data_IF_284372519246
#
_entry.id   IF_284372519246
#
_cell.length_a   1.000
_cell.length_b   1.000
_cell.length_c   1.000
_cell.angle_alpha   90.00
_cell.angle_beta   90.00
_cell.angle_gamma   90.00
#
_symmetry.space_group_name_H-M   'P 1'
#
loop_
_entity.id
_entity.type
_entity.pdbx_description
1 polymer ?
#
# COMPACT_ATOMS: atom_id res chain seq x y z
N UNK A 1 36.20 95.07 -48.32
CA UNK A 1 35.00 94.42 -47.66
C UNK A 1 34.28 93.54 -48.07
N UNK A 2 34.63 92.99 -49.41
CA UNK A 2 33.72 91.68 -49.56
C UNK A 2 35.01 90.00 -49.31
N UNK A 3 35.98 90.48 -49.07
CA UNK A 3 36.61 89.18 -48.59
C UNK A 3 36.75 89.05 -47.24
N UNK A 4 36.08 89.82 -45.97
CA UNK A 4 36.49 89.48 -44.76
C UNK A 4 34.83 89.12 -44.63
N UNK A 5 34.13 89.09 -45.13
CA UNK A 5 32.67 88.53 -45.13
C UNK A 5 32.57 87.48 -45.61
N UNK A 6 33.02 87.18 -46.80
CA UNK A 6 33.27 85.94 -47.27
C UNK A 6 33.93 84.92 -46.56
N UNK A 7 35.30 85.23 -45.38
CA UNK A 7 35.66 84.56 -44.27
C UNK A 7 34.91 84.58 -43.35
N UNK A 8 33.96 85.34 -42.98
CA UNK A 8 33.37 85.25 -41.70
C UNK A 8 31.95 84.73 -41.81
N UNK A 9 31.63 84.10 -43.10
CA UNK A 9 30.50 83.41 -42.99
C UNK A 9 30.92 82.13 -43.55
N UNK A 10 32.43 81.76 -43.81
CA UNK A 10 32.90 80.39 -43.81
C UNK A 10 33.12 79.81 -42.36
N UNK A 11 33.87 80.89 -41.35
CA UNK A 11 33.97 80.53 -39.73
C UNK A 11 32.80 80.26 -39.31
N UNK A 12 31.46 81.10 -39.59
CA UNK A 12 30.76 80.66 -39.02
C UNK A 12 29.56 79.74 -39.78
N UNK A 13 29.69 78.97 -40.71
CA UNK A 13 29.02 78.37 -41.31
C UNK A 13 29.79 76.87 -40.86
N UNK A 14 31.26 76.80 -40.38
CA UNK A 14 32.09 76.22 -40.12
C UNK A 14 31.83 75.63 -38.04
N UNK A 15 31.66 76.46 -37.56
CA UNK A 15 31.14 76.53 -35.97
C UNK A 15 29.80 76.40 -36.24
N UNK A 16 28.87 76.15 -36.97
CA UNK A 16 27.69 75.94 -36.75
C UNK A 16 27.57 74.41 -37.41
N UNK A 17 28.33 74.01 -38.37
CA UNK A 17 28.62 72.64 -38.65
C UNK A 17 28.79 71.64 -37.24
N UNK A 18 30.11 72.27 -36.55
CA UNK A 18 30.71 71.87 -35.44
C UNK A 18 29.40 71.02 -34.10
N UNK A 19 28.69 72.57 -33.84
CA UNK A 19 27.60 72.50 -32.89
C UNK A 19 26.61 71.30 -33.37
N UNK A 20 26.12 71.36 -35.37
CA UNK A 20 25.04 69.69 -35.13
C UNK A 20 25.81 69.37 -35.30
N UNK A 21 27.05 68.79 -35.79
CA UNK A 21 27.85 67.44 -35.33
C UNK A 21 27.77 66.80 -34.03
N UNK A 22 28.08 68.00 -33.09
CA UNK A 22 28.33 67.94 -31.32
C UNK A 22 27.29 67.13 -30.75
N UNK A 23 25.13 67.82 -31.55
CA UNK A 23 24.28 67.97 -31.11
C UNK A 23 24.19 66.32 -31.54
N UNK A 24 24.71 66.07 -32.49
CA UNK A 24 23.75 65.03 -33.05
C UNK A 24 24.66 63.71 -32.38
N UNK A 25 25.77 63.97 -32.17
CA UNK A 25 26.63 62.71 -31.27
C UNK A 25 26.14 63.01 -30.07
N UNK A 26 26.12 63.82 -29.38
CA UNK A 26 25.18 63.47 -27.88
C UNK A 26 23.75 63.01 -27.86
N UNK A 27 22.89 63.09 -29.20
CA UNK A 27 21.44 63.07 -29.32
C UNK A 27 21.79 61.35 -30.07
N UNK A 28 22.92 60.70 -30.64
CA UNK A 28 22.71 59.50 -30.80
C UNK A 28 23.64 58.49 -29.72
N UNK A 29 24.46 59.58 -28.87
CA UNK A 29 24.80 58.21 -27.44
C UNK A 29 23.43 58.24 -26.63
N UNK A 30 23.05 59.05 -26.32
CA UNK A 30 21.63 59.59 -25.80
C UNK A 30 20.80 58.09 -26.18
N UNK A 31 20.29 58.19 -27.80
CA UNK A 31 19.34 56.91 -28.05
C UNK A 31 20.30 55.68 -27.77
N UNK A 32 21.47 55.31 -28.02
CA UNK A 32 21.95 53.83 -27.22
C UNK A 32 21.52 53.62 -26.16
N UNK A 33 21.73 55.16 -25.28
CA UNK A 33 21.82 54.25 -23.79
C UNK A 33 20.46 53.91 -23.43
N UNK A 34 19.28 54.83 -24.03
CA UNK A 34 18.65 54.61 -23.37
C UNK A 34 18.03 53.34 -24.40
N UNK A 35 18.42 52.97 -25.17
CA UNK A 35 17.88 51.71 -26.09
C UNK A 35 18.53 50.15 -25.17
N UNK A 36 19.71 50.71 -24.75
CA UNK A 36 20.75 49.66 -24.14
C UNK A 36 19.59 49.29 -22.87
N UNK A 37 19.67 49.92 -22.06
CA UNK A 37 18.33 50.32 -20.64
C UNK A 37 16.95 49.55 -20.90
N UNK A 38 16.45 49.75 -21.90
CA UNK A 38 15.17 48.84 -22.52
C UNK A 38 15.62 46.96 -22.81
N UNK A 39 16.55 47.32 -23.70
CA UNK A 39 16.95 45.63 -24.18
C UNK A 39 17.27 45.09 -22.56
N UNK A 40 18.11 45.93 -21.72
CA UNK A 40 18.31 45.01 -20.45
C UNK A 40 17.19 45.05 -19.21
N UNK A 41 16.34 45.88 -19.49
CA UNK A 41 15.57 45.44 -18.79
C UNK A 41 14.31 44.34 -19.42
N UNK A 42 13.96 44.12 -20.60
CA UNK A 42 13.23 43.62 -21.40
C UNK A 42 14.06 42.08 -21.40
N UNK A 43 15.20 42.03 -21.12
CA UNK A 43 15.62 40.74 -20.61
C UNK A 43 15.89 40.44 -19.32
N UNK A 44 16.09 40.99 -18.36
CA UNK A 44 15.62 41.19 -16.91
C UNK A 44 14.35 40.62 -16.61
N UNK A 45 13.09 41.63 -17.48
CA UNK A 45 11.70 40.78 -17.72
C UNK A 45 11.36 39.16 -18.03
N UNK A 46 12.03 38.99 -19.09
CA UNK A 46 12.00 37.75 -19.37
C UNK A 46 13.00 35.94 -18.85
N UNK A 47 14.14 36.93 -17.86
CA UNK A 47 14.64 36.02 -17.21
C UNK A 47 13.67 35.54 -15.99
N UNK A 48 13.10 36.45 -15.29
CA UNK A 48 12.46 36.76 -14.42
C UNK A 48 10.97 35.68 -14.09
N UNK A 49 9.92 36.18 -16.06
CA UNK A 49 9.02 35.55 -16.33
C UNK A 49 9.37 34.02 -16.13
N UNK A 50 10.29 33.44 -16.78
CA UNK A 50 10.62 31.94 -17.39
C UNK A 50 11.30 31.54 -15.84
N UNK A 51 11.72 32.49 -14.77
CA UNK A 51 12.23 31.62 -13.68
C UNK A 51 10.34 31.37 -13.09
N UNK A 52 10.18 32.25 -12.76
CA UNK A 52 8.78 32.05 -12.08
C UNK A 52 7.44 31.31 -12.70
N UNK A 53 7.64 30.80 -14.04
CA UNK A 53 7.18 29.73 -15.13
C UNK A 53 7.46 28.68 -14.77
N UNK A 54 8.86 28.58 -14.36
CA UNK A 54 9.32 27.05 -13.98
C UNK A 54 8.85 27.06 -12.51
N UNK A 55 9.35 27.93 -11.42
CA UNK A 55 9.13 27.44 -10.44
C UNK A 55 7.43 27.06 -9.91
N UNK A 56 6.50 27.80 -10.88
CA UNK A 56 5.01 27.59 -10.67
C UNK A 56 4.56 26.36 -11.21
N UNK A 57 5.24 25.85 -12.41
CA UNK A 57 4.94 24.53 -12.68
C UNK A 57 6.20 23.31 -11.52
N UNK A 58 6.95 23.78 -11.05
CA UNK A 58 7.60 23.12 -10.32
C UNK A 58 6.30 23.24 -8.95
N UNK A 59 6.06 24.05 -8.79
CA UNK A 59 4.96 24.01 -7.33
C UNK A 59 3.67 23.14 -7.47
N UNK A 60 3.08 23.54 -8.43
CA UNK A 60 2.44 22.44 -9.05
C UNK A 60 2.48 21.00 -9.28
N UNK A 61 3.21 20.48 -10.03
CA UNK A 61 3.83 19.17 -9.39
C UNK A 61 3.87 18.81 -8.28
N UNK A 62 4.59 19.56 -7.07
CA UNK A 62 4.48 19.11 -5.92
C UNK A 62 3.22 18.91 -5.59
N UNK A 63 2.80 19.76 -5.67
CA UNK A 63 1.21 19.59 -5.16
C UNK A 63 0.02 18.61 -5.70
N UNK A 64 0.51 18.16 -7.04
CA UNK A 64 0.03 16.85 -7.73
C UNK A 64 -0.09 15.46 -6.86
N UNK A 65 2.15 15.47 -7.18
CA UNK A 65 2.27 14.70 -5.98
C UNK A 65 1.76 14.13 -4.48
N UNK A 66 1.89 15.37 -3.89
CA UNK A 66 0.92 15.49 -2.46
C UNK A 66 0.17 15.23 -2.29
N UNK A 67 -1.35 15.45 -2.88
CA UNK A 67 -2.99 15.02 -3.48
C UNK A 67 -2.69 13.54 -3.76
N UNK A 68 -1.88 13.07 -4.55
CA UNK A 68 -1.73 11.73 -5.42
C UNK A 68 -1.12 10.51 -3.87
N UNK A 69 -0.21 11.04 -2.92
CA UNK A 69 -0.16 10.64 -1.83
C UNK A 69 -0.81 10.48 -0.53
N UNK A 70 -1.84 11.62 -0.43
CA UNK A 70 -3.03 11.90 0.09
C UNK A 70 -4.01 10.89 0.15
N UNK A 71 -4.25 10.73 -1.41
CA UNK A 71 -5.01 9.60 -1.28
C UNK A 71 -4.50 8.31 -1.64
N UNK A 72 -3.56 7.92 -1.58
CA UNK A 72 -2.74 6.88 -1.37
C UNK A 72 -3.09 5.78 -0.02
N UNK A 73 -2.37 7.40 0.80
CA UNK A 73 -2.70 6.77 2.28
C UNK A 73 -4.43 7.12 2.65
N UNK A 74 -4.90 7.38 2.04
CA UNK A 74 -6.55 7.68 2.72
C UNK A 74 -6.61 6.18 2.18
N UNK A 75 -6.50 5.63 0.73
CA UNK A 75 -6.85 4.23 0.30
C UNK A 75 -6.08 3.02 1.11
N UNK A 76 -4.81 2.91 1.70
CA UNK A 76 -4.12 2.60 2.28
C UNK A 76 -5.03 2.41 3.72
N UNK A 77 -5.16 3.56 4.58
CA UNK A 77 -6.31 3.40 5.54
C UNK A 77 -7.66 2.77 5.39
N UNK A 78 -8.85 3.33 4.03
CA UNK A 78 -9.28 2.52 4.09
C UNK A 78 -9.69 1.43 3.56
N UNK A 79 -8.65 0.49 3.25
CA UNK A 79 -8.46 -1.47 2.60
C UNK A 79 -7.28 -2.23 3.69
N UNK A 80 -6.87 -1.47 4.58
CA UNK A 80 -6.23 -2.37 6.35
C UNK A 80 -4.52 -1.92 5.89
N UNK A 81 -4.40 -1.57 4.55
CA UNK A 81 -3.01 -1.82 4.73
C UNK A 81 -1.65 -0.91 4.61
N UNK A 82 -2.36 0.34 5.85
CA UNK A 82 -1.32 0.98 6.40
C UNK A 82 -0.71 0.72 7.59
N UNK A 83 0.44 1.02 7.15
CA UNK A 83 1.72 -0.19 8.60
C UNK A 83 2.01 0.49 9.21
N UNK A 84 1.54 2.08 9.09
CA UNK A 84 1.64 2.81 10.36
C UNK A 84 0.69 2.87 11.62
N UNK A 85 -0.24 2.35 10.83
CA UNK A 85 -1.79 2.42 11.86
C UNK A 85 -1.19 0.66 12.79
N UNK A 86 -1.68 0.40 13.67
CA UNK A 86 -1.86 -0.61 14.53
C UNK A 86 -2.66 -1.80 13.75
N UNK A 87 -3.29 -3.16 14.22
CA UNK A 87 -3.95 -3.93 13.73
C UNK A 87 -4.96 -3.68 14.52
N UNK A 88 -5.39 -3.02 15.88
CA UNK A 88 -6.46 -2.77 16.23
C UNK A 88 -7.26 -1.66 15.97
N UNK A 89 -6.27 -0.62 15.69
CA UNK A 89 -7.13 0.30 15.00
C UNK A 89 -7.47 0.40 13.35
N UNK A 90 -7.04 -0.38 12.40
CA UNK A 90 -7.72 -0.77 11.37
C UNK A 90 -8.16 -1.86 11.40
N UNK A 91 -8.58 -2.62 12.71
CA UNK A 91 -9.74 -3.56 12.69
C UNK A 91 -10.84 -2.67 12.75
N UNK A 92 -10.93 -1.29 14.09
CA UNK A 92 -11.77 -0.43 14.15
C UNK A 92 -12.31 0.14 13.25
N UNK A 93 -11.21 0.84 12.38
CA UNK A 93 -11.64 1.98 10.57
C UNK A 93 -12.23 0.35 9.79
N UNK A 94 -12.13 -1.14 9.64
CA UNK A 94 -12.72 -1.79 9.08
C UNK A 94 -14.47 -1.76 9.76
N UNK A 95 -14.50 -1.84 10.87
CA UNK A 95 -15.61 -1.72 11.64
C UNK A 95 -16.52 -0.52 11.41
N UNK A 96 -16.14 0.18 11.12
CA UNK A 96 -16.51 1.68 10.69
C UNK A 96 -17.15 1.65 9.41
N UNK A 97 -16.63 0.96 8.63
CA UNK A 97 -16.93 1.30 7.22
C UNK A 97 -17.92 -0.14 6.46
N UNK A 98 -17.70 -1.59 7.34
CA UNK A 98 -18.64 -2.82 7.05
C UNK A 98 -18.81 -3.02 8.87
N UNK A 99 -20.12 -2.38 9.08
CA UNK A 99 -20.30 -2.57 10.75
C UNK A 99 -21.23 -4.22 10.59
N UNK A 100 -22.08 -4.56 9.71
CA UNK A 100 -22.74 -5.93 9.95
C UNK A 100 -21.30 -6.61 9.89
N UNK A 101 -20.48 -6.37 8.75
CA UNK A 101 -20.01 -7.63 8.44
C UNK A 101 -18.85 -7.79 9.60
N UNK A 102 -18.35 -6.71 10.57
CA UNK A 102 -17.45 -6.46 11.80
C UNK A 102 -18.18 -7.80 12.89
N UNK A 103 -19.25 -7.16 12.90
CA UNK A 103 -20.41 -7.75 13.98
C UNK A 103 -20.29 -9.40 13.51
N UNK A 104 -20.36 -9.89 12.61
CA UNK A 104 -20.60 -11.75 12.02
C UNK A 104 -19.37 -11.80 12.12
N UNK A 105 -18.46 -11.14 11.67
CA UNK A 105 -16.68 -11.53 11.69
C UNK A 105 -16.30 -12.06 12.73
N UNK A 106 -16.63 -10.96 13.93
CA UNK A 106 -16.39 -10.70 15.68
C UNK A 106 -15.20 -10.96 16.10
N UNK A 107 -14.75 -10.59 17.28
CA UNK A 107 -13.72 -11.14 18.36
C UNK A 107 -14.29 -12.54 18.48
N UNK A 108 -12.92 -13.13 18.95
CA UNK A 108 -12.76 -14.28 19.51
C UNK A 108 -13.60 -14.21 21.10
N UNK A 109 -14.35 -15.22 21.07
CA UNK A 109 -15.10 -15.07 22.53
C UNK A 109 -15.63 -16.38 22.51
N UNK A 110 -14.89 -17.19 23.67
CA UNK A 110 -15.13 -18.29 24.23
C UNK A 110 -17.37 -18.74 24.32
N UNK A 111 -17.84 -19.79 23.28
CA UNK A 111 -19.14 -19.89 23.17
C UNK A 111 -19.63 -19.07 22.47
N UNK A 112 -19.61 -17.94 21.82
CA UNK A 112 -19.80 -17.17 20.43
C UNK A 112 -19.66 -18.46 19.09
N UNK A 113 -20.60 -17.53 18.30
CA UNK A 113 -20.97 -18.40 16.92
C UNK A 113 -20.55 -17.17 15.88
N UNK A 114 -19.65 -16.38 16.12
CA UNK A 114 -19.11 -15.67 14.98
C UNK A 114 -18.04 -16.43 14.45
N UNK A 115 -17.41 -15.63 13.15
CA UNK A 115 -16.87 -16.44 12.11
C UNK A 115 -15.62 -16.63 12.81
N UNK A 116 -14.84 -15.71 13.20
CA UNK A 116 -13.10 -15.57 14.34
C UNK A 116 -13.42 -16.93 14.75
N UNK A 117 -14.88 -16.73 16.14
CA UNK A 117 -14.49 -17.81 16.88
C UNK A 117 -14.79 -19.64 16.54
N UNK A 118 -15.68 -19.19 15.05
CA UNK A 118 -16.17 -20.34 14.99
C UNK A 118 -14.63 -21.27 13.63
N UNK A 119 -13.92 -20.23 13.17
CA UNK A 119 -12.63 -20.72 13.08
C UNK A 119 -11.46 -21.29 13.44
N UNK A 120 -11.21 -20.83 14.83
CA UNK A 120 -10.35 -20.72 15.64
C UNK A 120 -11.31 -22.35 15.98
N UNK A 121 -12.78 -22.65 16.38
CA UNK A 121 -13.11 -23.96 16.92
C UNK A 121 -12.60 -25.00 16.07
N UNK A 122 -13.24 -24.88 14.67
CA UNK A 122 -12.78 -25.95 13.42
C UNK A 122 -11.12 -26.04 13.59
N UNK A 123 -10.05 -25.43 13.84
CA UNK A 123 -8.98 -25.62 14.18
C UNK A 123 -8.52 -26.45 14.91
N UNK A 124 -8.80 -25.98 16.30
CA UNK A 124 -8.87 -26.70 17.22
C UNK A 124 -9.44 -27.69 18.03
N UNK A 125 -10.62 -28.40 17.17
CA UNK A 125 -10.86 -29.53 17.51
C UNK A 125 -10.75 -30.70 17.32
N UNK A 126 -10.25 -31.53 18.45
CA UNK A 126 -10.44 -32.52 17.93
C UNK A 126 -9.64 -33.64 19.49
N UNK A 127 -8.96 -34.60 19.30
CA UNK A 127 -8.20 -35.35 20.29
C UNK A 127 -6.53 -35.38 19.77
N UNK A 128 -5.73 -34.61 20.37
CA UNK A 128 -3.79 -34.51 19.85
C UNK A 128 -3.61 -36.04 19.91
N UNK A 129 -4.16 -36.77 20.55
CA UNK A 129 -3.33 -38.29 20.40
C UNK A 129 -4.03 -39.20 19.17
N UNK A 130 -4.85 -38.78 18.84
CA UNK A 130 -5.59 -39.14 17.43
C UNK A 130 -5.45 -38.62 16.09
N UNK A 131 -4.55 -37.90 16.14
CA UNK A 131 -3.92 -36.74 14.75
C UNK A 131 -4.90 -35.91 14.55
N UNK A 132 -5.13 -34.49 15.90
CA UNK A 132 -5.00 -33.35 15.20
C UNK A 132 -3.82 -32.36 14.78
N UNK A 133 -4.49 -31.29 14.31
CA UNK A 133 -3.65 -30.09 13.74
C UNK A 133 -2.19 -30.30 14.90
N UNK A 134 -1.04 -30.04 14.30
CA UNK A 134 0.02 -29.69 14.93
C UNK A 134 0.05 -28.53 15.73
N UNK A 135 0.54 -27.90 16.68
CA UNK A 135 0.61 -26.85 17.83
C UNK A 135 1.67 -26.85 18.52
N UNK A 136 3.03 -26.98 18.48
CA UNK A 136 4.24 -26.52 18.82
C UNK A 136 4.25 -25.89 20.51
N UNK A 137 4.01 -26.02 21.57
CA UNK A 137 4.02 -24.73 22.76
C UNK A 137 4.64 -23.69 22.74
N UNK A 138 6.10 -24.16 22.23
CA UNK A 138 7.16 -22.55 22.30
C UNK A 138 6.85 -22.16 21.32
N UNK A 139 5.81 -22.42 20.08
CA UNK A 139 5.12 -21.20 18.92
C UNK A 139 4.48 -20.46 19.28
N UNK A 140 3.68 -20.88 20.41
CA UNK A 140 2.20 -20.20 21.02
C UNK A 140 0.97 -19.75 20.05
N UNK A 141 0.96 -20.76 18.77
CA UNK A 141 0.02 -20.63 18.31
C UNK A 141 0.53 -20.16 16.75
N UNK A 142 1.46 -19.41 16.81
CA UNK A 142 2.04 -18.53 15.64
C UNK A 142 2.35 -19.60 14.75
N UNK A 143 2.64 -19.67 13.07
CA UNK A 143 3.38 -20.46 12.12
C UNK A 143 2.88 -21.88 12.25
N UNK A 144 1.82 -22.31 13.06
CA UNK A 144 1.28 -23.38 13.31
C UNK A 144 0.38 -24.28 12.37
N UNK A 145 0.23 -25.64 11.86
CA UNK A 145 -0.73 -26.16 11.50
C UNK A 145 -2.51 -25.49 11.87
N UNK A 146 -2.76 -25.45 13.16
CA UNK A 146 -3.63 -24.89 13.80
C UNK A 146 -3.58 -23.73 13.52
N UNK A 147 -3.11 -22.72 12.85
CA UNK A 147 -3.19 -21.59 12.97
C UNK A 147 -3.46 -21.27 10.84
N UNK A 148 -2.49 -21.96 10.53
CA UNK A 148 -2.76 -22.31 9.09
C UNK A 148 -3.95 -22.54 8.65
N UNK A 149 -4.33 -23.24 9.54
CA UNK A 149 -5.55 -24.12 9.29
C UNK A 149 -7.14 -22.83 9.09
N UNK A 150 -6.91 -22.48 10.57
CA UNK A 150 -7.62 -21.30 10.69
C UNK A 150 -7.95 -19.96 10.26
N UNK A 151 -6.94 -19.65 9.78
CA UNK A 151 -6.34 -18.83 8.74
C UNK A 151 -7.31 -18.71 6.78
N UNK A 152 -6.70 -19.43 6.90
CA UNK A 152 -7.68 -20.38 5.32
C UNK A 152 -8.96 -20.56 5.48
N UNK A 153 -9.96 -21.35 6.85
CA UNK A 153 -11.03 -21.30 6.63
C UNK A 153 -11.13 -19.84 6.82
N UNK A 154 -10.93 -19.21 8.19
CA UNK A 154 -11.68 -17.73 8.19
C UNK A 154 -11.57 -16.66 6.89
N UNK A 155 -10.86 -17.22 5.85
CA UNK A 155 -10.72 -16.12 4.59
C UNK A 155 -11.84 -16.58 3.71
N UNK A 156 -11.62 -18.43 4.02
CA UNK A 156 -12.71 -18.78 2.57
C UNK A 156 -14.13 -18.30 3.30
N UNK A 157 -14.28 -17.97 4.49
CA UNK A 157 -15.54 -17.84 4.77
C UNK A 157 -16.21 -16.30 4.97
N UNK A 158 -15.21 -15.72 4.41
CA UNK A 158 -14.66 -13.97 4.43
C UNK A 158 -15.36 -14.01 2.85
N UNK A 159 -14.49 -14.51 2.26
CA UNK A 159 -14.69 -14.56 0.87
C UNK A 159 -15.82 -15.22 0.45
N UNK A 160 -16.44 -15.94 0.71
CA UNK A 160 -17.65 -16.68 0.35
C UNK A 160 -18.70 -15.75 0.49
N UNK A 161 -18.65 -15.27 1.70
CA UNK A 161 -20.29 -14.37 2.11
C UNK A 161 -19.88 -12.96 1.66
N UNK A 162 -18.86 -12.80 1.40
CA UNK A 162 -18.76 -10.65 1.22
C UNK A 162 -17.89 -10.79 0.22
N UNK A 163 -16.93 -11.20 -0.63
CA UNK A 163 -16.27 -11.25 -1.68
C UNK A 163 -14.93 -11.04 -1.27
N UNK A 164 -14.52 -11.03 -2.11
CA UNK A 164 -12.79 -10.65 -2.39
C UNK A 164 -12.45 -9.46 -1.52
N UNK A 165 -13.11 -8.34 -2.03
CA UNK A 165 -12.88 -6.85 -1.27
C UNK A 165 -12.88 -6.97 -0.01
N UNK A 166 -13.80 -7.41 1.00
CA UNK A 166 -14.34 -7.27 2.21
C UNK A 166 -13.42 -8.35 2.97
N UNK A 167 -13.40 -9.32 2.70
CA UNK A 167 -12.13 -10.54 3.50
C UNK A 167 -11.01 -9.97 3.32
N UNK A 168 -10.31 -9.66 2.32
CA UNK A 168 -8.77 -9.12 1.81
C UNK A 168 -8.83 -7.42 3.17
N UNK A 169 -9.92 -6.85 3.02
CA UNK A 169 -9.44 -5.78 3.78
C UNK A 169 -9.51 -6.49 5.29
N UNK A 170 -10.30 -7.38 5.74
CA UNK A 170 -10.09 -7.55 7.24
C UNK A 170 -8.77 -8.91 7.43
N UNK A 171 -8.37 -9.42 6.30
CA UNK A 171 -6.80 -9.96 6.61
C UNK A 171 -6.40 -8.98 6.74
N UNK A 172 -6.03 -7.77 5.75
CA UNK A 172 -5.15 -7.10 5.72
C UNK A 172 -4.86 -5.98 7.27
N UNK A 173 -6.23 -5.92 7.66
CA UNK A 173 -6.63 -4.47 9.03
C UNK A 173 -6.09 -5.97 10.25
N UNK A 174 -5.72 -7.42 9.87
CA UNK A 174 -5.34 -7.98 11.02
C UNK A 174 -3.96 -8.20 10.73
N UNK A 175 -3.24 -7.77 9.62
CA UNK A 175 -1.74 -8.09 9.68
C UNK A 175 -0.95 -7.00 10.45
N UNK A 176 0.00 -7.19 10.89
CA UNK A 176 0.94 -5.48 11.02
C UNK A 176 1.72 -5.15 9.65
N UNK A 177 2.17 -5.51 9.30
CA UNK A 177 2.29 -5.68 7.23
C UNK A 177 2.09 -6.31 6.61
N UNK A 178 0.49 -6.08 6.04
CA UNK A 178 0.50 -7.11 4.46
C UNK A 178 0.75 -6.39 3.80
N UNK A 179 1.97 -5.86 3.44
CA UNK A 179 2.60 -5.65 1.99
C UNK A 179 3.85 -6.04 1.96
N UNK A 180 4.14 -6.99 2.94
CA UNK A 180 5.55 -8.10 2.94
C UNK A 180 6.00 -8.67 1.56
N UNK A 181 7.25 -9.01 1.39
CA UNK A 181 7.29 -9.55 0.20
C UNK A 181 7.02 -11.21 0.50
N UNK A 182 5.86 -11.14 -0.15
CA UNK A 182 5.98 -12.78 -0.08
C UNK A 182 6.79 -13.56 -0.98
N UNK A 183 7.47 -13.58 -1.73
CA UNK A 183 8.74 -14.34 -1.79
C UNK A 183 9.68 -14.75 -1.02
N UNK A 184 9.96 -14.33 0.00
CA UNK A 184 10.87 -14.64 1.55
C UNK A 184 10.13 -15.44 2.20
N UNK A 185 10.95 -15.93 2.21
CA UNK A 185 10.87 -17.48 3.22
C UNK A 185 11.33 -18.15 4.23
N UNK A 186 12.81 -17.27 4.48
CA UNK A 186 13.10 -17.97 6.09
C UNK A 186 13.34 -15.91 6.84
N UNK A 187 13.48 -16.16 8.11
CA UNK A 187 13.50 -14.98 9.06
C UNK A 187 14.42 -15.84 10.10
N UNK A 188 14.58 -14.24 10.60
CA UNK A 188 15.20 -15.01 12.08
C UNK A 188 14.35 -15.16 13.41
N UNK A 189 13.45 -14.54 13.29
CA UNK A 189 12.08 -14.47 14.39
C UNK A 189 10.91 -15.28 13.67
N UNK A 190 9.95 -15.81 14.78
CA UNK A 190 8.81 -16.25 14.46
C UNK A 190 7.46 -15.52 13.79
N UNK A 191 7.66 -14.18 14.23
CA UNK A 191 6.67 -13.71 14.48
C UNK A 191 6.25 -12.84 12.80
N UNK A 192 7.61 -12.54 12.33
CA UNK A 192 7.69 -11.98 10.45
C UNK A 192 7.71 -13.03 10.30
N UNK A 193 7.65 -14.71 10.38
CA UNK A 193 7.37 -15.69 9.80
C UNK A 193 6.03 -16.13 9.64
N UNK A 194 5.47 -15.81 10.55
CA UNK A 194 4.02 -15.65 10.74
C UNK A 194 3.07 -15.25 10.42
N UNK A 195 3.36 -13.90 10.10
CA UNK A 195 2.71 -12.89 9.43
C UNK A 195 2.72 -12.98 7.54
N UNK A 196 3.56 -13.76 6.97
CA UNK A 196 4.47 -13.90 6.17
C UNK A 196 3.04 -15.38 5.91
N UNK A 197 2.97 -16.09 6.39
CA UNK A 197 2.13 -17.68 6.38
C UNK A 197 0.83 -16.98 6.22
N UNK A 198 0.61 -16.07 7.22
CA UNK A 198 -1.46 -15.69 7.41
C UNK A 198 -1.64 -15.06 6.15
N UNK A 199 -0.32 -14.40 5.65
CA UNK A 199 -1.16 -13.69 4.56
C UNK A 199 -1.20 -14.81 2.95
N UNK A 200 -0.09 -15.27 3.45
CA UNK A 200 -0.19 -16.57 2.04
C UNK A 200 -1.49 -17.78 2.76
N UNK A 201 -1.89 -18.27 3.54
CA UNK A 201 -2.88 -19.09 3.75
C UNK A 201 -4.29 -18.28 3.55
N UNK A 202 -4.28 -17.02 4.13
CA UNK A 202 -5.29 -16.23 3.82
C UNK A 202 -5.83 -15.89 2.19
N UNK A 203 -4.78 -15.78 1.54
CA UNK A 203 -5.04 -16.10 -0.25
C UNK A 203 -5.42 -16.99 -0.42
N UNK A 204 -5.04 -18.60 -0.01
CA UNK A 204 -5.49 -19.65 -0.52
C UNK A 204 -6.81 -19.87 0.34
N UNK A 205 -6.93 -19.52 1.11
CA UNK A 205 -8.53 -19.26 1.91
C UNK A 205 -9.52 -18.26 0.91
N UNK A 206 -9.02 -17.14 0.40
CA UNK A 206 -9.70 -16.27 -0.52
C UNK A 206 -10.01 -17.09 -1.41
N UNK A 207 -9.25 -17.88 -2.21
CA UNK A 207 -9.48 -18.06 -3.56
C UNK A 207 -10.13 -19.46 -3.10
N UNK A 208 -10.17 -20.06 -1.96
CA UNK A 208 -11.59 -21.59 -1.76
C UNK A 208 -12.62 -20.96 -1.82
N UNK A 209 -12.74 -19.57 -0.80
CA UNK A 209 -13.74 -19.28 -0.59
C UNK A 209 -14.66 -18.59 -2.33
N UNK A 210 -13.80 -17.91 -2.94
CA UNK A 210 -14.78 -17.30 -3.87
C UNK A 210 -15.15 -18.46 -5.33
N UNK A 211 -14.63 -19.28 -5.60
CA UNK A 211 -14.62 -20.76 -6.28
C UNK A 211 -15.52 -21.75 -5.42
N UNK A 212 -15.88 -21.92 -4.15
CA UNK A 212 -16.78 -22.16 -3.70
C UNK A 212 -18.32 -21.45 -4.38
N UNK A 213 -18.97 -22.60 -4.68
CA UNK A 213 -20.46 -22.45 -4.37
C UNK A 213 -21.34 -22.84 -2.63
N UNK A 214 -20.83 -22.19 -2.13
CA UNK A 214 -21.76 -21.92 -0.77
C UNK A 214 -20.82 -21.39 -0.07
N UNK A 215 -21.22 -20.81 1.19
CA UNK A 215 -21.09 -19.88 2.45
C UNK A 215 -20.85 -20.90 3.65
N UNK A 216 -21.60 -22.13 3.31
CA UNK A 216 -21.02 -22.94 5.03
C UNK A 216 -19.56 -23.67 5.36
N UNK A 217 -19.49 -22.63 6.13
CA UNK A 217 -18.39 -23.09 7.13
C UNK A 217 -17.96 -24.39 7.56
N UNK A 218 -18.81 -25.05 7.85
CA UNK A 218 -18.40 -26.51 7.76
C UNK A 218 -17.92 -27.06 6.82
N UNK A 219 -18.87 -26.41 4.96
CA UNK A 219 -18.26 -27.51 3.88
C UNK A 219 -16.78 -26.89 3.43
N UNK A 220 -16.76 -25.37 3.38
CA UNK A 220 -15.76 -24.79 3.33
C UNK A 220 -14.50 -25.44 4.00
N UNK A 221 -14.45 -25.54 5.53
CA UNK A 221 -13.45 -26.31 6.24
C UNK A 221 -13.24 -27.83 5.63
N UNK A 222 -14.34 -28.81 5.56
CA UNK A 222 -13.75 -29.70 4.70
C UNK A 222 -13.14 -29.44 3.56
N UNK A 223 -13.36 -28.67 2.40
CA UNK A 223 -12.68 -28.48 1.14
C UNK A 223 -10.98 -27.92 1.75
N UNK A 224 -11.20 -26.80 2.10
CA UNK A 224 -9.83 -26.36 3.45
C UNK A 224 -8.83 -27.89 3.75
N UNK A 225 -9.26 -28.50 4.38
CA UNK A 225 -9.04 -30.63 4.88
C UNK A 225 -8.54 -30.74 3.83
N UNK A 226 -9.37 -30.58 2.34
CA UNK A 226 -8.31 -31.38 1.27
C UNK A 226 -7.46 -30.69 0.74
N UNK A 227 -7.52 -29.58 0.36
CA UNK A 227 -6.55 -28.34 0.07
C UNK A 227 -5.06 -29.04 1.51
N UNK A 228 -5.27 -29.12 1.94
CA UNK A 228 -4.31 -29.11 3.20
C UNK A 228 -3.77 -30.72 3.30
N UNK A 229 -4.26 -31.42 2.86
CA UNK A 229 -3.97 -32.84 2.54
C UNK A 229 -3.40 -33.06 1.05
N UNK A 230 -3.76 -32.59 0.59
CA UNK A 230 -3.49 -32.89 -1.17
C UNK A 230 -2.20 -32.22 -1.45
N UNK A 231 -2.46 -30.27 -1.06
CA UNK A 231 -1.73 -29.52 -1.60
C UNK A 231 -0.90 -28.91 -0.80
N UNK A 232 -1.02 -28.78 0.77
CA UNK A 232 -0.63 -28.31 1.45
C UNK A 232 -1.17 -27.03 1.86
N UNK A 233 -0.58 -26.46 3.23
CA UNK A 233 -0.60 -25.18 3.69
C UNK A 233 0.81 -24.35 4.14
N UNK A 234 0.76 -23.40 3.97
CA UNK A 234 1.64 -22.38 4.84
C UNK A 234 2.20 -21.94 6.55
N UNK A 235 3.10 -23.14 6.75
CA UNK A 235 3.52 -23.03 8.66
C UNK A 235 5.41 -22.74 8.60
N UNK A 236 5.75 -22.68 9.61
CA UNK A 236 6.56 -22.44 10.25
C UNK A 236 7.66 -23.41 10.61
N UNK A 237 8.95 -23.56 9.85
CA UNK A 237 9.64 -24.96 10.34
C UNK A 237 10.78 -24.63 11.19
N UNK A 238 11.11 -24.42 12.26
CA UNK A 238 12.46 -24.08 13.23
C UNK A 238 13.39 -25.05 12.45
N UNK A 239 14.62 -23.73 12.08
CA UNK A 239 15.62 -24.39 11.54
C UNK A 239 17.07 -23.87 12.04
N UNK A 240 18.58 -24.04 11.75
CA UNK A 240 19.52 -23.17 12.37
C UNK A 240 19.55 -22.02 12.16
N UNK A 241 18.74 -21.14 11.44
CA UNK A 241 19.07 -19.55 11.43
C UNK A 241 17.54 -19.18 11.37
N UNK A 242 16.80 -19.74 11.90
CA UNK A 242 15.61 -19.23 12.87
C UNK A 242 14.55 -19.94 12.12
N UNK A 243 13.28 -19.39 11.44
CA UNK A 243 12.18 -20.20 11.42
C UNK A 243 11.95 -19.99 9.33
N UNK A 244 11.73 -21.31 8.28
CA UNK A 244 11.53 -21.26 7.27
C UNK A 244 9.56 -21.40 6.98
N UNK A 245 9.46 -20.56 6.17
CA UNK A 245 7.95 -20.67 5.67
C UNK A 245 7.40 -21.91 4.85
N UNK A 246 7.00 -22.96 5.20
CA UNK A 246 7.15 -23.88 4.08
C UNK A 246 5.87 -24.38 3.65
N UNK A 247 5.48 -25.10 2.51
CA UNK A 247 3.81 -25.26 2.56
C UNK A 247 3.91 -27.07 2.76
N UNK A 248 3.44 -27.33 3.62
CA UNK A 248 3.30 -28.80 4.30
C UNK A 248 2.06 -29.12 4.16
N UNK A 249 1.83 -30.22 3.77
CA UNK A 249 0.75 -31.27 4.11
C UNK A 249 0.63 -32.15 4.96
N UNK A 250 -0.51 -32.07 5.93
CA UNK A 250 -0.99 -32.77 6.83
C UNK A 250 -1.19 -34.42 6.24
N UNK A 251 -0.65 -35.06 7.52
CA UNK A 251 -0.32 -36.67 7.11
C UNK A 251 -2.24 -37.36 6.72
N UNK A 252 -2.02 -38.43 5.79
CA UNK A 252 -2.92 -39.03 5.61
C UNK A 252 -4.07 -39.45 7.03
N UNK A 253 -3.09 -39.85 8.08
CA UNK A 253 -3.78 -40.08 9.59
C UNK A 253 -4.64 -38.82 10.15
N UNK A 254 -3.70 -37.50 10.02
CA UNK A 254 -4.72 -36.62 10.16
C UNK A 254 -5.55 -35.95 9.54
N UNK A 255 -5.45 -36.19 8.57
CA UNK A 255 -6.85 -35.76 7.53
C UNK A 255 -8.31 -36.77 7.98
N UNK A 256 -8.06 -38.32 7.69
CA UNK A 256 -8.73 -39.07 7.58
C UNK A 256 -9.60 -38.67 9.14
N UNK A 257 -8.74 -38.81 9.96
CA UNK A 257 -9.53 -38.09 11.69
C UNK A 257 -10.07 -36.47 11.52
N UNK A 258 -9.15 -35.71 11.51
CA UNK A 258 -10.06 -34.31 11.24
C UNK A 258 -11.63 -34.26 10.60
N UNK A 259 -11.27 -35.13 9.04
CA UNK A 259 -12.56 -34.88 8.34
C UNK A 259 -13.44 -35.48 9.29
N UNK A 260 -13.30 -37.12 10.04
CA UNK A 260 -14.39 -37.58 10.46
C UNK A 260 -14.99 -36.34 11.63
N UNK A 261 -13.91 -35.88 12.48
CA UNK A 261 -14.27 -34.63 13.52
C UNK A 261 -15.51 -33.61 13.06
N UNK A 262 -15.00 -33.22 11.88
CA UNK A 262 -15.81 -32.18 10.88
C UNK A 262 -17.22 -32.77 10.34
N UNK A 263 -17.07 -33.64 9.96
CA UNK A 263 -18.29 -34.32 9.19
C UNK A 263 -19.48 -34.06 10.90
N UNK A 264 -18.66 -34.54 11.82
CA UNK A 264 -19.74 -34.57 13.08
C UNK A 264 -20.21 -33.13 13.29
N UNK A 265 -19.53 -32.38 13.19
CA UNK A 265 -19.78 -30.65 13.36
C UNK A 265 -20.93 -30.06 13.02
N UNK A 266 -21.65 -29.33 13.68
CA UNK A 266 -22.61 -28.19 13.00
C UNK A 266 -21.54 -26.91 12.45
N UNK A 267 -22.30 -26.28 11.74
CA UNK A 267 -21.77 -25.04 10.49
C UNK A 267 -20.84 -23.82 11.41
N UNK A 268 -21.40 -24.18 13.01
CA UNK A 268 -20.13 -23.27 14.01
C UNK A 268 -19.18 -24.41 14.41
N UNK A 269 -18.71 -25.22 14.03
CA UNK A 269 -18.28 -26.32 14.45
C UNK A 269 -18.27 -26.56 15.88
N UNK A 270 -19.71 -26.72 16.11
CA UNK A 270 -19.97 -27.43 17.86
C UNK A 270 -20.61 -29.06 17.41
#
# INVERSE_FOLDING_TARGET
>A
MINSQKNLNNFLNNEIKKSDDFWNEIGNKYQRAVRNLFLYYREMKAKLSRALTTEVARLKRIKEDLEKSRMEINEAIHDGQNTAIPPSVKQLIFAKLYPKEALEIGLFSKGSTNITTNAARFATQGDEKKGTFTQPKEMQGEGTQVNAFRHTIWQATLAARYGEKIAKHAGDAHEVDPRVDLNIRQFAVLNDADQTIDLLNNQIGRHIGLNSNTTSMKTLALIALEKFHKEGLYVAVKNAHGYEVVKEKISNVQYAYMKSVFESLDENGK
#
